data_IF_383298151599
#
_entry.id   IF_383298151599
#
_cell.length_a   1.000
_cell.length_b   1.000
_cell.length_c   1.000
_cell.angle_alpha   90.00
_cell.angle_beta   90.00
_cell.angle_gamma   90.00
#
_symmetry.space_group_name_H-M   'P 1'
#
loop_
_entity.id
_entity.type
_entity.pdbx_description
1 polymer ?
#
# COMPACT_ATOMS: atom_id res chain seq x y z
N UNK A 1 0.30 11.25 -27.58
CA UNK A 1 0.12 10.88 -26.07
C UNK A 1 0.84 9.23 -26.35
N UNK A 2 1.26 8.49 -27.38
CA UNK A 2 2.13 7.57 -27.24
C UNK A 2 3.60 7.08 -26.56
N UNK A 3 4.01 8.28 -26.78
CA UNK A 3 5.26 8.29 -25.76
C UNK A 3 5.73 8.52 -24.85
N UNK A 4 5.37 8.98 -24.34
CA UNK A 4 5.20 9.08 -22.78
C UNK A 4 5.05 7.58 -22.01
N UNK A 5 3.86 6.67 -22.34
CA UNK A 5 4.22 5.28 -21.84
C UNK A 5 5.60 4.31 -21.93
N UNK A 6 6.32 4.79 -22.91
CA UNK A 6 7.67 3.91 -23.23
C UNK A 6 8.39 4.38 -22.40
N UNK A 7 8.69 5.34 -21.70
CA UNK A 7 9.96 6.17 -21.15
C UNK A 7 9.74 5.73 -19.63
N UNK A 8 8.12 5.04 -19.20
CA UNK A 8 7.86 4.59 -17.72
C UNK A 8 8.29 3.12 -17.63
N UNK A 9 8.29 2.60 -18.86
CA UNK A 9 8.44 1.16 -18.70
C UNK A 9 10.33 0.81 -19.12
N UNK A 10 11.04 1.86 -19.51
CA UNK A 10 12.43 1.82 -20.00
C UNK A 10 13.00 2.03 -18.39
N UNK A 11 12.72 2.76 -17.21
CA UNK A 11 12.93 3.21 -16.11
C UNK A 11 12.82 1.66 -15.07
N UNK A 12 11.53 0.79 -15.45
CA UNK A 12 11.60 -0.48 -14.60
C UNK A 12 12.44 -1.29 -15.22
N UNK A 13 12.85 -1.41 -16.14
CA UNK A 13 13.49 -2.50 -16.77
C UNK A 13 15.17 -2.10 -16.66
N UNK A 14 15.69 -0.76 -16.36
CA UNK A 14 16.77 -0.60 -15.75
C UNK A 14 17.47 -1.55 -14.51
N UNK A 15 16.56 -0.87 -13.52
CA UNK A 15 16.87 -1.32 -12.13
C UNK A 15 16.97 -2.84 -12.02
N UNK A 16 16.47 -3.79 -13.34
CA UNK A 16 16.76 -5.58 -13.21
C UNK A 16 18.24 -6.06 -13.79
N UNK A 17 19.08 -5.22 -14.03
CA UNK A 17 20.08 -5.62 -14.23
C UNK A 17 21.46 -5.43 -13.29
N UNK A 18 21.38 -5.98 -11.91
CA UNK A 18 22.24 -5.86 -10.98
C UNK A 18 21.16 -6.93 -10.17
N UNK A 19 21.68 -8.41 -10.74
CA UNK A 19 21.11 -9.28 -10.01
C UNK A 19 22.24 -10.01 -8.98
N UNK A 20 22.56 -9.37 -8.14
CA UNK A 20 23.13 -10.33 -6.48
C UNK A 20 22.34 -10.68 -6.27
N UNK A 21 22.31 -12.07 -5.52
CA UNK A 21 21.19 -13.36 -4.97
C UNK A 21 20.56 -12.34 -3.98
N UNK A 22 20.12 -11.60 -4.15
CA UNK A 22 18.51 -11.56 -3.23
C UNK A 22 17.66 -11.88 -2.80
N UNK A 23 18.07 -13.07 -1.92
CA UNK A 23 17.07 -13.91 -1.22
C UNK A 23 16.02 -13.34 -0.38
N UNK A 24 14.76 -13.53 0.02
CA UNK A 24 13.60 -13.09 0.41
C UNK A 24 14.43 -12.46 1.51
N UNK A 25 14.07 -11.04 1.75
CA UNK A 25 14.55 -10.45 2.95
C UNK A 25 13.96 -9.92 4.24
N UNK A 26 12.44 -10.36 3.96
CA UNK A 26 12.02 -10.27 5.62
C UNK A 26 12.56 -11.36 6.64
N UNK A 27 12.95 -10.56 7.38
CA UNK A 27 13.39 -11.07 8.63
C UNK A 27 13.26 -9.94 9.59
N UNK A 28 13.56 -10.93 11.32
CA UNK A 28 13.41 -10.15 12.16
C UNK A 28 13.61 -9.08 12.52
N UNK A 29 13.28 -7.91 12.90
CA UNK A 29 13.78 -6.65 12.33
C UNK A 29 13.80 -5.81 11.05
N UNK A 30 13.71 -6.06 10.25
CA UNK A 30 13.11 -5.93 8.73
C UNK A 30 12.65 -4.53 8.79
N UNK A 31 12.64 -3.41 8.17
CA UNK A 31 12.07 -1.89 8.38
C UNK A 31 11.99 -1.66 6.81
N UNK A 32 10.81 -1.48 6.16
CA UNK A 32 10.62 -0.42 5.31
C UNK A 32 9.69 0.24 4.81
N UNK A 33 9.83 1.20 3.42
CA UNK A 33 8.89 2.34 3.79
C UNK A 33 8.72 2.34 1.71
N UNK A 34 7.54 2.66 1.38
CA UNK A 34 7.29 2.22 -0.23
C UNK A 34 6.24 3.36 -0.34
N UNK A 35 5.68 3.56 -2.01
CA UNK A 35 4.92 4.28 -2.37
C UNK A 35 4.15 3.52 -3.40
N UNK A 36 2.51 3.79 -3.06
CA UNK A 36 1.81 2.81 -3.77
C UNK A 36 0.40 3.53 -4.59
N UNK A 37 0.22 3.37 -5.55
CA UNK A 37 -0.94 3.10 -6.40
C UNK A 37 -2.32 2.63 -6.27
N UNK A 38 -3.29 2.55 -5.64
CA UNK A 38 -4.31 2.02 -5.23
C UNK A 38 -5.44 1.81 -6.03
N UNK A 39 -5.93 1.15 -7.04
CA UNK A 39 -7.24 0.69 -7.52
C UNK A 39 -8.55 -0.01 -6.53
N UNK A 40 -9.64 0.50 -7.62
CA UNK A 40 -10.71 -0.04 -7.15
C UNK A 40 -11.22 0.47 -5.66
N UNK A 41 -12.74 0.18 -5.29
CA UNK A 41 -13.44 0.77 -3.94
C UNK A 41 -13.36 2.34 -3.30
N UNK A 42 -12.45 3.29 -4.86
CA UNK A 42 -12.40 4.71 -4.47
C UNK A 42 -13.81 5.24 -5.18
N UNK A 43 -14.66 4.93 -4.77
CA UNK A 43 -16.16 5.38 -5.34
C UNK A 43 -16.27 6.12 -6.65
N UNK A 44 -16.14 7.30 -6.74
CA UNK A 44 -15.87 8.41 -7.89
C UNK A 44 -14.45 8.26 -8.55
N UNK A 45 -13.77 8.15 -7.73
CA UNK A 45 -12.10 8.32 -7.98
C UNK A 45 -11.41 6.77 -9.19
N UNK A 46 -10.51 7.53 -9.63
CA UNK A 46 -9.88 6.33 -10.42
C UNK A 46 -8.78 5.51 -10.10
N UNK A 47 -7.98 6.47 -8.64
CA UNK A 47 -6.58 5.98 -8.23
C UNK A 47 -6.92 7.01 -7.23
N UNK A 48 -5.98 5.99 -6.29
CA UNK A 48 -5.34 6.93 -5.44
C UNK A 48 -4.01 6.48 -5.16
N UNK A 49 -3.21 7.39 -4.30
CA UNK A 49 -1.70 7.58 -4.22
C UNK A 49 -1.32 7.09 -2.42
N UNK A 50 -0.21 6.42 -2.17
CA UNK A 50 -0.27 6.51 -0.65
C UNK A 50 0.86 5.86 -0.43
N UNK A 51 1.19 5.83 1.14
CA UNK A 51 2.51 5.77 1.28
C UNK A 51 2.53 4.35 2.38
N UNK A 52 3.23 3.71 2.49
CA UNK A 52 3.33 2.39 3.32
C UNK A 52 4.95 2.40 4.35
N UNK A 53 4.67 2.21 5.53
CA UNK A 53 5.67 1.66 6.40
C UNK A 53 5.32 0.55 7.01
N UNK A 54 6.20 -0.34 6.91
CA UNK A 54 6.15 -1.50 8.10
C UNK A 54 7.48 -1.80 8.96
N UNK A 55 7.32 -2.90 9.74
CA UNK A 55 8.47 -2.96 10.56
C UNK A 55 7.71 -4.81 11.04
N UNK A 56 8.31 -5.81 11.19
CA UNK A 56 8.47 -7.02 11.62
C UNK A 56 9.59 -7.29 12.80
N UNK A 57 9.01 -7.16 14.18
CA UNK A 57 9.31 -7.47 15.33
C UNK A 57 9.20 -8.72 15.94
N UNK A 58 8.29 -9.53 15.57
CA UNK A 58 8.49 -10.77 16.22
C UNK A 58 8.10 -12.03 15.11
N UNK A 59 8.98 -12.97 15.28
CA UNK A 59 8.98 -14.33 15.11
C UNK A 59 7.93 -15.33 15.80
N UNK A 60 7.06 -15.93 15.09
CA UNK A 60 6.31 -17.07 15.31
C UNK A 60 6.02 -18.41 15.54
N UNK A 61 6.94 -19.23 15.71
CA UNK A 61 7.30 -20.50 15.56
C UNK A 61 6.52 -21.25 15.60
N UNK A 62 5.16 -20.89 16.81
CA UNK A 62 3.94 -22.38 16.78
C UNK A 62 3.15 -21.86 15.54
N UNK A 63 3.43 -20.90 15.11
CA UNK A 63 2.10 -20.10 13.67
C UNK A 63 3.51 -20.42 12.41
N UNK A 64 3.65 -21.60 11.96
CA UNK A 64 4.27 -22.18 11.13
C UNK A 64 6.05 -21.11 10.36
N UNK A 65 6.50 -20.92 11.90
CA UNK A 65 7.63 -20.25 11.73
C UNK A 65 7.52 -18.55 11.19
N UNK A 66 6.55 -18.41 11.03
CA UNK A 66 6.14 -17.01 10.10
C UNK A 66 6.42 -15.65 11.38
N UNK A 67 6.80 -14.40 10.39
CA UNK A 67 6.89 -13.26 11.10
C UNK A 67 5.71 -12.35 10.87
N UNK A 68 5.70 -11.37 12.23
CA UNK A 68 5.03 -10.94 12.63
C UNK A 68 5.44 -9.34 12.71
N UNK A 69 4.77 -8.38 11.38
CA UNK A 69 4.73 -7.14 11.30
C UNK A 69 3.87 -6.27 12.10
N UNK A 70 4.06 -4.96 11.86
CA UNK A 70 2.79 -4.08 12.23
C UNK A 70 3.16 -3.00 11.04
N UNK A 71 2.08 -2.67 10.19
CA UNK A 71 1.92 -1.99 9.43
C UNK A 71 1.31 -0.46 9.53
N UNK A 72 1.98 0.79 8.27
CA UNK A 72 1.33 1.81 8.73
C UNK A 72 1.04 2.35 7.13
N UNK A 73 -0.13 3.01 7.13
CA UNK A 73 -0.80 3.28 5.53
C UNK A 73 -1.51 4.46 5.70
N UNK A 74 -1.09 5.61 4.52
CA UNK A 74 -1.94 6.72 4.22
C UNK A 74 -2.28 7.20 3.14
N UNK A 75 -3.60 7.34 2.31
CA UNK A 75 -3.84 7.15 0.90
C UNK A 75 -3.90 8.45 0.88
N UNK A 76 -4.24 9.04 -0.38
CA UNK A 76 -5.01 10.12 -0.89
C UNK A 76 -5.39 9.58 -1.92
N UNK A 77 -6.69 10.21 -2.34
CA UNK A 77 -7.59 10.43 -3.45
C UNK A 77 -8.66 11.30 -3.66
N UNK A 78 -9.14 11.89 -4.65
CA UNK A 78 -10.17 13.16 -4.94
C UNK A 78 -10.53 13.07 -6.27
N UNK A 79 -12.06 13.48 -5.85
CA UNK A 79 -12.87 13.55 -7.09
C UNK A 79 -13.70 15.37 -7.05
N UNK A 80 -13.85 15.56 -8.55
CA UNK A 80 -14.35 16.59 -8.23
C UNK A 80 -15.04 16.78 -9.16
N UNK A 81 -16.41 17.66 -9.52
CA UNK A 81 -17.06 18.03 -10.67
C UNK A 81 -17.25 19.93 -10.48
N UNK A 82 -17.94 20.65 -11.21
CA UNK A 82 -17.96 21.77 -11.70
C UNK A 82 -18.62 22.67 -10.35
N UNK A 83 -19.29 22.07 -9.45
CA UNK A 83 -19.89 22.09 -8.19
C UNK A 83 -19.19 21.65 -7.14
N UNK A 84 -18.70 20.54 -6.91
CA UNK A 84 -18.57 19.89 -5.98
C UNK A 84 -16.75 19.50 -5.84
N UNK A 85 -15.92 19.56 -4.73
CA UNK A 85 -14.88 18.81 -4.77
C UNK A 85 -15.11 18.14 -2.98
N UNK A 86 -14.67 16.57 -3.32
CA UNK A 86 -14.29 15.58 -2.24
C UNK A 86 -12.95 14.81 -2.57
N UNK A 87 -12.25 15.30 -1.39
CA UNK A 87 -10.95 14.59 -0.83
C UNK A 87 -11.08 13.88 0.51
N UNK A 88 -10.37 12.65 -0.28
CA UNK A 88 -10.69 10.93 0.74
C UNK A 88 -9.00 10.84 1.14
N UNK A 89 -8.91 11.12 2.61
CA UNK A 89 -7.42 10.66 3.11
C UNK A 89 -7.57 9.31 4.14
N UNK A 90 -7.75 8.13 3.90
CA UNK A 90 -7.39 6.89 4.53
C UNK A 90 -5.96 6.64 5.32
N UNK A 91 -6.02 6.54 6.48
CA UNK A 91 -4.53 6.03 7.28
C UNK A 91 -4.97 4.91 8.29
N UNK A 92 -4.30 3.89 8.07
CA UNK A 92 -4.59 3.02 8.50
C UNK A 92 -3.43 2.07 9.78
N UNK A 93 -3.43 1.08 10.23
CA UNK A 93 -2.44 0.22 10.84
C UNK A 93 -2.81 -1.19 10.62
N UNK A 94 -2.31 -1.85 10.31
CA UNK A 94 -2.25 -3.45 10.69
C UNK A 94 -1.22 -4.24 11.05
N UNK A 95 -2.03 -5.37 11.65
CA UNK A 95 -0.82 -6.56 11.83
C UNK A 95 -0.51 -7.61 10.72
N UNK A 96 0.47 -7.66 10.14
CA UNK A 96 0.77 -8.73 8.94
C UNK A 96 1.62 -9.57 9.30
N UNK A 97 0.91 -11.09 9.44
CA UNK A 97 1.59 -12.34 8.64
C UNK A 97 2.28 -12.28 8.01
N UNK A 98 3.52 -12.38 7.91
CA UNK A 98 4.89 -13.06 7.04
C UNK A 98 4.60 -14.99 7.03
N UNK A 99 4.90 -15.08 5.70
CA UNK A 99 5.00 -16.52 5.68
C UNK A 99 6.34 -16.96 5.28
N UNK A 100 6.88 -17.91 6.45
CA UNK A 100 8.09 -18.31 5.95
C UNK A 100 8.06 -18.84 4.58
N UNK A 101 9.28 -18.41 3.75
CA UNK A 101 9.34 -18.95 2.39
C UNK A 101 10.23 -19.54 2.34
N UNK A 102 10.82 -20.13 1.12
CA UNK A 102 12.47 -19.88 0.78
C UNK A 102 12.97 -19.49 1.01
N UNK A 103 14.52 -18.85 2.11
CA UNK A 103 15.14 -17.67 2.11
C UNK A 103 15.78 -17.60 0.53
N UNK A 104 15.63 -18.55 -0.61
CA UNK A 104 16.44 -18.39 -1.96
C UNK A 104 15.43 -17.94 -2.77
N UNK A 105 13.99 -17.65 -2.54
CA UNK A 105 12.94 -17.23 -3.11
C UNK A 105 13.16 -15.44 -2.85
N UNK A 106 13.34 -14.62 -3.86
CA UNK A 106 12.79 -13.58 -4.25
C UNK A 106 11.61 -12.70 -3.31
N UNK A 107 10.82 -13.85 -2.89
CA UNK A 107 9.29 -13.20 -2.63
C UNK A 107 8.95 -13.42 -0.97
N UNK A 108 8.41 -11.77 -0.89
CA UNK A 108 7.81 -12.50 0.14
C UNK A 108 6.07 -12.28 0.32
N UNK A 109 5.29 -13.60 0.60
CA UNK A 109 4.23 -12.83 1.07
C UNK A 109 3.21 -12.84 2.32
N UNK A 110 2.46 -11.99 2.41
CA UNK A 110 1.86 -11.86 3.38
C UNK A 110 0.52 -12.01 3.50
N UNK A 111 -0.54 -11.78 5.10
CA UNK A 111 -1.45 -11.65 5.71
C UNK A 111 -1.84 -10.70 6.33
N UNK A 112 -2.37 -9.50 6.19
CA UNK A 112 -2.42 -8.28 6.90
C UNK A 112 -3.99 -7.98 7.39
N UNK A 113 -4.65 -7.90 8.90
CA UNK A 113 -5.60 -7.47 9.23
C UNK A 113 -5.12 -5.52 9.97
N UNK A 114 -6.74 -5.12 9.91
CA UNK A 114 -6.23 -4.42 11.08
C UNK A 114 -7.52 -3.41 10.60
N UNK A 115 -7.05 -1.72 11.26
CA UNK A 115 -8.69 -1.02 11.23
C UNK A 115 -7.75 0.61 10.55
N UNK A 116 -8.59 1.56 9.36
CA UNK A 116 -8.27 2.57 9.24
C UNK A 116 -9.25 3.80 9.83
N UNK A 117 -9.19 4.80 9.59
CA UNK A 117 -9.61 5.76 9.58
C UNK A 117 -9.90 6.88 8.50
N UNK A 118 -10.92 6.73 8.22
CA UNK A 118 -11.18 7.96 6.87
C UNK A 118 -11.54 8.99 6.94
N UNK A 119 -10.86 10.04 6.64
CA UNK A 119 -10.89 11.56 6.75
C UNK A 119 -11.65 12.04 5.30
N UNK A 120 -12.17 12.22 5.53
CA UNK A 120 -13.32 13.16 4.01
C UNK A 120 -13.24 14.81 4.23
N UNK A 121 -12.95 15.44 2.83
CA UNK A 121 -13.13 16.71 3.07
C UNK A 121 -14.10 17.06 1.73
N UNK A 122 -14.99 17.50 2.21
CA UNK A 122 -16.14 17.97 1.00
C UNK A 122 -15.95 19.48 1.30
N UNK A 123 -16.39 20.14 -0.41
CA UNK A 123 -16.35 21.29 -0.74
C UNK A 123 -17.33 21.55 -1.87
N UNK A 124 -18.56 22.40 -1.60
CA UNK A 124 -19.18 22.90 -2.52
C UNK A 124 -19.09 24.11 -2.65
N UNK A 125 -18.73 24.73 -3.78
CA UNK A 125 -18.89 26.01 -4.52
C UNK A 125 -20.36 26.88 -4.40
N UNK A 126 -20.09 28.00 -4.10
CA UNK A 126 -21.16 28.82 -3.92
C UNK A 126 -22.68 28.97 -2.98
N UNK A 127 -22.21 27.66 -2.21
CA UNK A 127 -23.00 27.86 -1.11
C UNK A 127 -22.42 27.33 0.16
N UNK A 128 -23.05 28.66 1.23
CA UNK A 128 -22.65 28.72 3.29
C UNK A 128 -23.89 27.90 3.29
N UNK A 129 -23.30 26.43 4.12
CA UNK A 129 -24.08 25.57 4.94
C UNK A 129 -23.38 24.13 4.72
N UNK A 130 -24.18 23.67 5.60
CA UNK A 130 -23.52 22.04 5.74
C UNK A 130 -23.88 20.81 4.58
N UNK A 131 -23.87 20.93 3.74
CA UNK A 131 -24.92 20.14 2.46
C UNK A 131 -23.80 19.17 2.57
N UNK A 132 -22.24 18.72 3.35
CA UNK A 132 -21.52 17.54 2.86
C UNK A 132 -22.34 16.03 3.96
N UNK A 133 -23.32 16.84 4.77
CA UNK A 133 -23.88 15.84 6.08
C UNK A 133 -23.69 14.44 5.56
N UNK A 134 -23.76 13.90 4.02
CA UNK A 134 -23.38 12.21 4.13
C UNK A 134 -22.00 11.84 3.69
N UNK A 135 -21.18 12.74 3.89
CA UNK A 135 -19.76 12.54 3.57
C UNK A 135 -19.01 12.90 5.06
N UNK A 136 -19.14 11.52 6.08
CA UNK A 136 -18.58 11.68 7.32
C UNK A 136 -16.95 10.82 7.33
N UNK A 137 -16.10 11.63 8.16
CA UNK A 137 -15.25 10.64 8.75
C UNK A 137 -15.62 9.37 8.98
N UNK A 138 -15.20 8.14 9.35
CA UNK A 138 -15.52 6.67 10.05
C UNK A 138 -13.97 6.07 9.44
N UNK A 139 -14.46 5.32 10.52
CA UNK A 139 -13.30 3.66 11.02
C UNK A 139 -13.92 2.74 9.91
N UNK A 140 -12.71 2.12 9.57
CA UNK A 140 -13.15 0.84 8.31
C UNK A 140 -12.13 -0.22 8.91
N UNK A 141 -12.54 -1.88 8.50
CA UNK A 141 -11.59 -2.56 8.43
C UNK A 141 -10.74 -2.66 7.45
N UNK A 142 -9.63 -3.32 7.55
CA UNK A 142 -8.27 -3.21 6.58
C UNK A 142 -8.18 -4.99 6.87
N UNK A 143 -8.59 -5.50 5.40
CA UNK A 143 -8.12 -7.33 5.04
C UNK A 143 -7.66 -7.15 3.71
N UNK A 144 -6.06 -7.51 3.74
CA UNK A 144 -5.03 -7.74 2.83
C UNK A 144 -4.61 -9.22 2.90
N UNK A 145 -4.22 -9.27 1.75
CA UNK A 145 -3.41 -10.49 1.46
C UNK A 145 -2.40 -10.11 -0.07
N UNK A 146 -0.74 -9.68 0.12
CA UNK A 146 0.13 -9.54 -0.46
C UNK A 146 0.88 -9.78 -0.50
N UNK A 147 2.34 -9.33 -1.06
CA UNK A 147 3.71 -9.91 -1.24
C UNK A 147 4.33 -8.61 -1.74
N UNK A 148 5.66 -9.12 -1.60
CA UNK A 148 6.92 -8.21 -2.53
C UNK A 148 7.89 -9.38 -3.00
N UNK A 149 8.08 -8.77 -4.10
CA UNK A 149 9.13 -9.36 -4.97
C UNK A 149 10.26 -8.40 -5.33
N UNK A 150 11.67 -9.13 -4.38
CA UNK A 150 12.64 -7.82 -4.54
C UNK A 150 13.62 -8.21 -5.72
N UNK A 151 13.73 -7.25 -5.95
CA UNK A 151 14.61 -6.95 -7.26
C UNK A 151 15.75 -6.77 -7.17
N UNK A 152 16.18 -5.93 -6.08
CA UNK A 152 17.65 -5.74 -5.03
C UNK A 152 17.68 -6.22 -3.35
N UNK A 153 18.60 -5.99 -2.91
CA UNK A 153 18.59 -6.34 -1.66
C UNK A 153 18.00 -5.47 -0.90
N UNK A 154 17.35 -4.31 -1.25
CA UNK A 154 17.04 -3.31 -0.22
C UNK A 154 15.80 -2.64 -1.13
N UNK A 155 15.46 -3.08 -2.47
CA UNK A 155 14.22 -2.69 -3.34
C UNK A 155 13.12 -3.88 -3.47
N UNK A 156 12.21 -3.85 -3.49
CA UNK A 156 11.36 -4.75 -4.16
C UNK A 156 10.04 -3.76 -4.44
N UNK A 157 9.17 -4.88 -5.89
CA UNK A 157 7.95 -4.31 -6.24
C UNK A 157 6.97 -4.81 -4.88
N UNK A 158 5.84 -4.42 -4.76
CA UNK A 158 4.86 -4.68 -3.76
C UNK A 158 3.71 -4.57 -4.79
N UNK A 159 3.06 -5.62 -3.75
CA UNK A 159 1.34 -5.51 -4.58
C UNK A 159 0.51 -6.47 -3.12
N UNK A 160 -0.51 -5.83 -3.08
CA UNK A 160 -1.33 -6.47 -2.46
C UNK A 160 -3.19 -6.10 -2.85
N UNK A 161 -3.44 -7.06 -2.04
CA UNK A 161 -5.46 -7.08 -2.42
C UNK A 161 -5.89 -7.26 -1.16
N UNK A 162 -7.41 -6.77 -1.11
CA UNK A 162 -8.52 -6.67 0.27
C UNK A 162 -9.49 -5.58 0.50
N UNK A 163 -9.73 -5.22 1.32
CA UNK A 163 -10.29 -4.34 1.89
C UNK A 163 -10.08 -3.34 2.29
N UNK A 164 -9.95 -1.95 2.59
CA UNK A 164 -9.34 -0.86 3.01
C UNK A 164 -9.52 0.23 1.89
N UNK A 165 -8.70 0.99 1.99
CA UNK A 165 -8.87 2.28 0.85
C UNK A 165 -8.98 2.19 -0.14
N UNK A 166 -7.86 1.11 -1.10
CA UNK A 166 -8.28 0.67 -2.56
C UNK A 166 -8.41 -1.07 -2.12
N UNK A 167 -8.59 -1.47 -3.61
CA UNK A 167 -8.98 -2.94 -3.49
C UNK A 167 -7.82 -3.97 -3.74
N UNK A 168 -7.12 -2.58 -5.17
CA UNK A 168 -5.34 -3.33 -5.45
C UNK A 168 -4.39 -2.07 -4.81
N UNK A 169 -3.55 -1.92 -4.80
CA UNK A 169 -2.25 -1.98 -4.63
C UNK A 169 -1.25 -2.00 -5.18
N UNK A 170 -0.23 -1.18 -6.06
CA UNK A 170 0.77 -1.82 -6.49
C UNK A 170 1.70 -0.24 -6.18
N UNK A 171 3.27 -0.93 -5.89
CA UNK A 171 3.79 -0.12 -5.39
C UNK A 171 5.60 -0.54 -5.57
N UNK A 172 6.33 0.50 -5.09
CA UNK A 172 7.84 -0.22 -4.64
C UNK A 172 7.97 0.20 -3.06
N UNK A 173 8.41 -0.52 -2.73
CA UNK A 173 9.26 -0.73 -1.26
C UNK A 173 10.86 -0.32 -1.22
N UNK A 174 11.57 0.17 -0.48
CA UNK A 174 12.68 0.38 0.16
C UNK A 174 12.70 0.20 1.07
N UNK A 175 14.00 -1.28 1.96
CA UNK A 175 14.37 -1.61 2.80
C UNK A 175 14.99 -0.67 3.34
N UNK A 176 14.67 0.03 4.79
CA UNK A 176 15.76 0.52 5.70
C UNK A 176 16.80 0.29 6.39
N UNK A 177 16.49 -1.51 6.89
CA UNK A 177 17.31 -2.22 7.56
C UNK A 177 16.67 -3.90 7.71
#
# INVERSE_FOLDING_TARGET
>A
MRKSLAVAVAGVALLAAQSQQAGAQVKLGYTDVGGVIGLGNLGAASLSFGGRFERVFKALPDLGDGLLGIGVSADIYSWSNSSASLRYIPIGATANYHFKLDPKNKLDAFLGAGLGYLIVNCSISGQTGNFCGGYGSNVYFIGRAGGRYFLTPKTAVYADLGTGAATINIGVTFKLK
#
